data_IF_137553434771
#
_entry.id   IF_137553434771
#
_cell.length_a   1.000
_cell.length_b   1.000
_cell.length_c   1.000
_cell.angle_alpha   90.00
_cell.angle_beta   90.00
_cell.angle_gamma   90.00
#
_symmetry.space_group_name_H-M   'P 1'
#
loop_
_entity.id
_entity.type
_entity.pdbx_description
1 polymer ?
#
# COMPACT_ATOMS: atom_id res chain seq x y z
N UNK A 1 2.74 -50.82 6.14
CA UNK A 1 2.80 -49.34 5.83
C UNK A 1 2.43 -49.07 7.55
N UNK A 2 3.37 -48.38 8.07
CA UNK A 2 3.32 -48.38 9.63
C UNK A 2 2.70 -47.49 9.95
N UNK A 3 1.73 -48.19 11.37
CA UNK A 3 0.89 -47.61 12.21
C UNK A 3 1.35 -46.40 12.81
N UNK A 4 3.05 -46.26 13.12
CA UNK A 4 3.31 -44.64 13.42
C UNK A 4 3.43 -43.79 12.49
N UNK A 5 3.74 -43.91 11.79
CA UNK A 5 3.51 -42.55 10.36
C UNK A 5 2.06 -42.26 10.95
N UNK A 6 0.77 -42.74 10.81
CA UNK A 6 -0.53 -42.50 10.77
C UNK A 6 -0.47 -41.49 12.13
N UNK A 7 0.14 -42.34 13.00
CA UNK A 7 0.16 -41.07 14.40
C UNK A 7 0.34 -40.30 14.57
N UNK A 8 1.83 -39.83 13.73
CA UNK A 8 2.39 -38.77 13.45
C UNK A 8 1.79 -37.79 12.68
N UNK A 9 0.86 -37.97 11.51
CA UNK A 9 0.55 -36.89 10.10
C UNK A 9 -0.69 -36.94 11.10
N UNK A 10 -1.45 -37.21 11.94
CA UNK A 10 -2.67 -37.38 12.94
C UNK A 10 -2.48 -36.13 13.69
N UNK A 11 -1.18 -36.32 14.81
CA UNK A 11 -0.77 -35.59 15.63
C UNK A 11 -0.76 -34.20 15.16
N UNK A 12 0.30 -34.31 13.79
CA UNK A 12 0.38 -32.74 13.08
C UNK A 12 -0.57 -31.98 12.39
N UNK A 13 -1.58 -32.86 12.13
CA UNK A 13 -2.43 -32.77 11.53
C UNK A 13 -3.74 -31.45 12.99
N UNK A 14 -3.31 -32.55 14.28
CA UNK A 14 -4.55 -32.42 15.37
C UNK A 14 -3.73 -30.72 15.98
N UNK A 15 -1.80 -30.81 16.08
CA UNK A 15 -1.42 -29.82 15.87
C UNK A 15 -1.62 -28.26 15.29
N UNK A 16 -1.44 -28.85 13.81
CA UNK A 16 -2.48 -27.25 13.01
C UNK A 16 -3.67 -27.28 12.98
N UNK A 17 -4.57 -27.92 13.54
CA UNK A 17 -6.34 -27.87 13.73
C UNK A 17 -6.09 -26.77 15.67
N UNK A 18 -5.72 -26.95 15.80
CA UNK A 18 -5.09 -26.96 17.34
C UNK A 18 -4.58 -25.24 17.54
N UNK A 19 -3.88 -24.80 16.54
CA UNK A 19 -3.15 -23.73 16.28
C UNK A 19 -3.85 -22.90 15.51
N UNK A 20 -4.33 -23.05 14.64
CA UNK A 20 -5.38 -22.73 13.91
C UNK A 20 -6.77 -22.26 14.62
N UNK A 21 -7.18 -22.77 15.28
CA UNK A 21 -8.25 -22.93 16.29
C UNK A 21 -7.91 -21.74 17.37
N UNK A 22 -6.57 -21.40 17.76
CA UNK A 22 -6.01 -20.21 18.88
C UNK A 22 -6.04 -18.90 18.03
N UNK A 23 -6.16 -19.12 16.85
CA UNK A 23 -5.71 -17.41 16.34
C UNK A 23 -7.23 -16.89 16.70
N UNK A 24 -8.25 -17.19 16.16
CA UNK A 24 -9.54 -16.78 16.42
C UNK A 24 -9.95 -15.92 17.31
N UNK A 25 -9.45 -16.22 19.37
CA UNK A 25 -10.02 -15.64 20.06
C UNK A 25 -9.07 -14.73 20.84
N UNK A 26 -8.25 -13.91 20.00
CA UNK A 26 -7.70 -12.54 20.22
C UNK A 26 -8.70 -11.52 20.35
N UNK A 27 -9.09 -10.31 21.33
CA UNK A 27 -10.24 -9.47 21.61
C UNK A 27 -9.72 -8.76 20.29
N UNK A 28 -10.85 -8.48 19.34
CA UNK A 28 -10.60 -7.30 18.76
C UNK A 28 -10.40 -6.00 18.94
N UNK A 29 -9.97 -5.00 18.57
CA UNK A 29 -9.75 -3.87 18.90
C UNK A 29 -10.98 -2.90 18.65
N UNK A 30 -11.51 -1.99 19.07
CA UNK A 30 -12.80 -1.11 19.00
C UNK A 30 -12.93 -0.52 17.85
N UNK A 31 -11.50 -0.24 17.13
CA UNK A 31 -11.46 -0.02 15.92
C UNK A 31 -12.04 -0.82 15.08
N UNK A 32 -12.00 -1.90 14.72
CA UNK A 32 -12.18 -3.08 14.26
C UNK A 32 -13.24 -3.61 14.42
N UNK A 33 -13.78 -3.72 15.85
CA UNK A 33 -15.41 -3.60 15.94
C UNK A 33 -16.42 -2.90 15.24
N UNK A 34 -15.83 -1.57 15.04
CA UNK A 34 -16.63 -0.49 14.69
C UNK A 34 -16.32 -0.68 12.71
N UNK A 35 -15.58 -1.08 12.19
CA UNK A 35 -15.15 -0.85 10.87
C UNK A 35 -15.72 -2.45 10.57
N UNK A 36 -16.51 -3.87 11.22
CA UNK A 36 -17.31 -4.55 11.23
C UNK A 36 -18.47 -3.92 10.88
N UNK A 37 -19.14 -3.68 12.04
CA UNK A 37 -20.38 -2.89 12.24
C UNK A 37 -20.42 -1.75 10.66
N UNK A 38 -19.78 -1.19 9.99
CA UNK A 38 -19.76 -0.18 8.82
C UNK A 38 -19.56 -0.77 7.68
N UNK A 39 -19.06 -1.93 7.75
CA UNK A 39 -18.50 -2.56 6.22
C UNK A 39 -19.37 -2.89 5.30
N UNK A 40 -20.76 -3.50 5.66
CA UNK A 40 -21.74 -3.37 5.17
C UNK A 40 -22.42 -2.22 4.59
N UNK A 41 -22.29 -0.90 5.12
CA UNK A 41 -23.22 -0.26 5.32
C UNK A 41 -22.52 1.16 4.60
N UNK A 42 -21.45 1.47 5.17
CA UNK A 42 -20.34 2.02 4.50
C UNK A 42 -18.79 1.53 3.83
N UNK A 43 -18.37 0.52 3.27
CA UNK A 43 -17.20 0.05 2.99
C UNK A 43 -15.81 1.02 3.04
N UNK A 44 -16.13 2.33 2.10
CA UNK A 44 -14.70 3.48 2.54
C UNK A 44 -14.59 4.03 3.54
N UNK A 45 -15.83 4.00 4.75
CA UNK A 45 -15.40 4.25 6.07
C UNK A 45 -14.66 3.22 6.44
N UNK A 46 -15.35 1.86 6.58
CA UNK A 46 -14.76 1.16 7.40
C UNK A 46 -13.11 0.95 6.61
N UNK A 47 -12.66 0.97 5.05
CA UNK A 47 -11.32 1.00 4.75
C UNK A 47 -10.24 1.96 5.60
N UNK A 48 -10.87 2.88 5.76
CA UNK A 48 -9.94 4.51 6.20
C UNK A 48 -9.83 3.76 7.59
N UNK A 49 -10.81 3.28 8.69
CA UNK A 49 -10.22 2.56 9.83
C UNK A 49 -9.62 1.95 9.71
N UNK A 50 -8.88 0.64 8.67
CA UNK A 50 -8.32 -0.35 8.64
C UNK A 50 -6.92 0.34 8.11
N UNK A 51 -6.60 1.28 7.70
CA UNK A 51 -6.19 1.59 7.16
C UNK A 51 -5.19 2.46 8.08
N UNK A 52 -5.76 3.08 9.14
CA UNK A 52 -5.27 3.32 10.69
C UNK A 52 -4.65 2.53 11.48
N UNK A 53 -4.67 1.04 11.06
CA UNK A 53 -4.23 -0.01 12.02
C UNK A 53 -2.77 -0.06 12.30
N UNK A 54 -2.04 0.11 12.57
CA UNK A 54 -0.92 0.26 13.01
C UNK A 54 -0.10 -1.44 13.00
N UNK A 55 0.68 -1.59 12.49
CA UNK A 55 1.75 -2.48 12.20
C UNK A 55 1.78 -3.52 13.11
N UNK A 56 0.94 -4.04 14.07
CA UNK A 56 1.28 -5.53 14.21
C UNK A 56 0.67 -6.46 12.87
N UNK A 57 1.53 -7.63 13.36
CA UNK A 57 1.27 -8.43 12.08
C UNK A 57 -0.06 -9.29 12.42
N UNK A 58 -0.85 -9.14 13.55
CA UNK A 58 -1.89 -9.78 13.97
C UNK A 58 -2.92 -8.53 13.33
N UNK A 59 -2.92 -7.43 13.56
CA UNK A 59 -3.93 -6.53 12.65
C UNK A 59 -4.00 -6.23 11.48
N UNK A 60 -2.77 -6.84 10.71
CA UNK A 60 -2.53 -6.86 9.33
C UNK A 60 -3.05 -7.93 8.59
N UNK A 61 -2.67 -9.12 8.98
CA UNK A 61 -4.28 -10.13 8.89
C UNK A 61 -5.57 -9.76 8.64
N UNK A 62 -5.91 -9.11 9.50
CA UNK A 62 -7.55 -8.91 10.05
C UNK A 62 -7.82 -7.92 8.77
N UNK A 63 -6.71 -6.74 8.87
CA UNK A 63 -6.98 -5.86 7.57
C UNK A 63 -6.98 -6.87 5.84
N UNK A 64 -5.91 -7.25 5.89
CA UNK A 64 -6.42 -8.37 4.67
C UNK A 64 -7.60 -8.79 4.40
N UNK A 65 -8.06 -9.52 5.66
CA UNK A 65 -9.33 -10.14 5.57
C UNK A 65 -10.74 -9.36 4.94
N UNK A 66 -10.61 -7.69 5.69
CA UNK A 66 -11.38 -6.78 5.20
C UNK A 66 -11.73 -6.17 3.83
N UNK A 67 -10.06 -6.00 3.50
CA UNK A 67 -9.91 -5.50 2.00
C UNK A 67 -10.22 -6.57 1.19
N UNK A 68 -10.30 -7.98 1.63
CA UNK A 68 -10.65 -8.78 0.56
C UNK A 68 -12.07 -9.22 0.22
N UNK A 69 -13.14 -8.60 1.64
CA UNK A 69 -14.68 -8.67 1.65
C UNK A 69 -14.84 -7.43 0.55
N UNK A 70 -14.20 -6.28 1.15
CA UNK A 70 -14.22 -5.01 0.03
C UNK A 70 -14.42 -5.58 -1.10
N UNK A 71 -13.24 -5.61 -1.74
CA UNK A 71 -13.02 -6.07 -2.95
C UNK A 71 -13.95 -7.14 -3.44
N UNK A 72 -14.89 -8.09 -2.89
CA UNK A 72 -15.73 -8.88 -3.54
C UNK A 72 -17.18 -7.49 -3.53
N UNK A 73 -17.66 -7.26 -2.17
CA UNK A 73 -18.32 -5.78 -2.77
C UNK A 73 -18.31 -4.90 -3.73
N UNK A 74 -17.26 -4.96 -4.33
CA UNK A 74 -16.60 -3.94 -5.02
C UNK A 74 -16.86 -4.44 -6.55
N UNK A 75 -16.29 -5.70 -6.49
CA UNK A 75 -16.58 -6.60 -8.01
C UNK A 75 -17.77 -6.63 -8.22
N UNK A 76 -19.11 -7.17 -7.14
CA UNK A 76 -20.58 -7.61 -7.53
C UNK A 76 -21.23 -6.25 -7.60
N UNK A 77 -21.21 -5.28 -6.89
CA UNK A 77 -21.50 -3.73 -7.25
C UNK A 77 -21.18 -2.54 -8.24
N UNK A 78 -19.82 -3.37 -8.77
CA UNK A 78 -19.06 -2.63 -10.37
C UNK A 78 -18.88 -0.88 -9.34
N UNK A 79 -18.29 -0.99 -8.45
CA UNK A 79 -18.24 -0.01 -7.55
C UNK A 79 -16.07 0.53 -8.03
N UNK A 80 -16.05 0.90 -8.64
CA UNK A 80 -14.59 1.18 -9.64
C UNK A 80 -14.21 2.25 -8.28
N UNK A 81 -14.38 2.82 -7.83
CA UNK A 81 -14.12 3.71 -6.78
C UNK A 81 -13.86 3.18 -5.56
N UNK A 82 -14.51 2.39 -5.17
CA UNK A 82 -14.21 1.17 -4.11
C UNK A 82 -12.94 0.53 -4.22
N UNK A 83 -13.06 -0.51 -5.54
CA UNK A 83 -11.94 -1.05 -6.01
C UNK A 83 -11.00 -0.40 -6.08
N UNK A 84 -10.22 0.88 -6.68
CA UNK A 84 -9.22 1.92 -6.60
C UNK A 84 -8.82 1.63 -5.29
N UNK A 85 -9.56 1.80 -4.50
CA UNK A 85 -9.05 2.34 -2.99
C UNK A 85 -8.56 1.00 -2.39
N UNK A 86 -9.72 -0.10 -1.93
CA UNK A 86 -8.69 -1.26 -1.90
C UNK A 86 -7.64 -1.89 -2.36
N UNK A 87 -7.56 -1.94 -3.62
CA UNK A 87 -6.20 -2.07 -4.25
C UNK A 87 -5.16 -1.12 -3.99
N UNK A 88 -5.40 0.13 -3.90
CA UNK A 88 -4.75 0.75 -3.06
C UNK A 88 -3.88 0.60 -1.48
N UNK A 89 -4.54 0.15 -0.94
CA UNK A 89 -4.69 -0.04 0.35
C UNK A 89 -4.46 -1.27 0.81
N UNK A 90 -4.27 -2.45 -0.27
CA UNK A 90 -3.79 -3.66 0.01
C UNK A 90 -2.19 -3.58 -0.65
N UNK A 91 -1.84 -2.68 -1.52
CA UNK A 91 -0.60 -2.35 -1.72
C UNK A 91 0.00 -1.75 -1.00
N UNK A 92 -0.01 -0.83 -0.16
CA UNK A 92 0.72 -0.06 0.63
C UNK A 92 0.53 -1.09 2.14
N UNK A 93 -0.88 -2.17 2.12
CA UNK A 93 -0.25 -3.07 3.83
C UNK A 93 0.53 -3.75 3.31
N UNK A 94 0.85 -4.21 1.78
CA UNK A 94 2.21 -5.65 1.31
C UNK A 94 3.26 -5.05 1.27
N UNK A 95 2.91 -3.30 1.14
CA UNK A 95 4.87 -2.76 0.77
C UNK A 95 5.03 -2.41 2.56
N UNK A 96 4.05 -2.01 3.11
CA UNK A 96 4.49 -1.49 4.59
C UNK A 96 4.93 -3.53 5.26
N UNK A 97 4.84 -4.34 4.83
CA UNK A 97 5.22 -5.52 5.18
C UNK A 97 6.99 -6.32 4.26
N UNK A 98 7.66 -4.83 3.74
CA UNK A 98 8.49 -5.57 2.56
C UNK A 98 8.08 -6.93 1.82
N UNK A 99 6.71 -6.98 1.35
CA UNK A 99 6.21 -8.11 0.18
C UNK A 99 5.85 -7.17 -1.08
N UNK A 100 7.31 -6.75 -1.37
CA UNK A 100 6.94 -6.05 -2.88
C UNK A 100 6.37 -6.84 -3.99
N UNK A 101 6.43 -7.98 -3.81
CA UNK A 101 5.77 -8.91 -5.15
C UNK A 101 4.85 -9.32 -5.12
N UNK A 102 3.95 -9.12 -3.96
CA UNK A 102 2.57 -8.80 -4.03
C UNK A 102 1.85 -7.84 -3.87
N UNK A 103 2.44 -6.07 -3.30
CA UNK A 103 2.00 -5.25 -3.47
C UNK A 103 2.16 -4.54 -4.81
N UNK A 104 3.51 -4.40 -5.71
CA UNK A 104 3.19 -4.53 -7.07
C UNK A 104 1.79 -4.47 -7.92
N UNK A 105 1.54 -5.68 -8.09
CA UNK A 105 0.20 -6.58 -8.50
C UNK A 105 -0.87 -5.61 -8.16
N UNK A 106 -0.94 -5.51 -6.92
CA UNK A 106 -2.01 -4.43 -6.38
C UNK A 106 -2.38 -3.17 -6.57
N UNK A 107 -1.27 -2.38 -6.75
CA UNK A 107 -1.00 -0.97 -7.31
C UNK A 107 -1.75 -0.98 -8.83
N UNK A 108 -0.73 -2.19 -9.87
CA UNK A 108 -1.42 -2.04 -10.68
C UNK A 108 -2.92 -2.87 -11.16
N UNK A 109 -3.36 -3.32 -10.23
CA UNK A 109 -5.12 -3.67 -10.79
C UNK A 109 -6.12 -1.98 -10.00
N UNK A 110 -5.05 -0.96 -9.27
CA UNK A 110 -5.91 0.07 -9.25
C UNK A 110 -5.76 0.62 -10.15
N UNK A 111 -4.48 0.86 -10.94
CA UNK A 111 -3.87 1.96 -12.08
C UNK A 111 -5.07 1.71 -13.31
N UNK A 112 -5.39 -0.12 -13.43
CA UNK A 112 -6.20 -0.27 -14.14
C UNK A 112 -7.97 0.00 -13.97
N UNK A 113 -7.95 0.07 -12.62
CA UNK A 113 -9.30 1.12 -12.42
C UNK A 113 -9.49 2.23 -12.37
N UNK A 114 -8.70 2.85 -12.04
CA UNK A 114 -8.31 4.65 -12.72
C UNK A 114 -8.17 4.85 -14.31
N UNK A 115 -7.81 3.88 -15.28
CA UNK A 115 -8.32 3.68 -16.75
C UNK A 115 -9.55 4.03 -17.42
N UNK A 116 -10.87 3.15 -16.45
CA UNK A 116 -12.18 3.58 -16.24
C UNK A 116 -13.10 4.47 -15.26
N UNK A 117 -12.24 4.45 -14.38
CA UNK A 117 -12.49 5.69 -13.42
C UNK A 117 -11.84 7.32 -13.02
N UNK A 118 -11.32 7.91 -13.97
CA UNK A 118 -10.03 8.88 -13.99
C UNK A 118 -10.31 9.62 -12.67
N UNK A 119 -9.37 9.33 -12.00
CA UNK A 119 -8.86 10.32 -10.62
C UNK A 119 -7.79 10.62 -10.51
N UNK A 120 -6.69 11.41 -11.29
CA UNK A 120 -6.00 12.27 -11.18
C UNK A 120 -5.26 12.26 -9.76
N UNK A 121 -5.76 12.45 -8.73
CA UNK A 121 -5.08 12.54 -7.45
C UNK A 121 -4.89 10.97 -6.80
N UNK A 122 -6.13 10.45 -7.36
CA UNK A 122 -5.77 8.82 -6.87
C UNK A 122 -4.67 8.08 -8.13
N UNK A 123 -4.57 8.51 -9.32
CA UNK A 123 -3.73 8.27 -10.25
C UNK A 123 -2.34 8.55 -9.61
N UNK A 124 -2.17 9.78 -9.68
CA UNK A 124 -0.62 10.22 -9.11
C UNK A 124 -0.03 9.59 -7.54
N UNK A 125 -0.98 9.06 -6.68
CA UNK A 125 -0.68 8.25 -5.93
C UNK A 125 -0.01 7.17 -5.60
N UNK A 126 -1.06 6.30 -6.46
CA UNK A 126 -0.40 4.85 -7.23
C UNK A 126 0.30 5.03 -8.27
N UNK A 127 0.62 5.83 -8.81
CA UNK A 127 1.69 5.77 -10.03
C UNK A 127 3.02 5.98 -9.00
N UNK A 128 3.20 6.98 -8.02
CA UNK A 128 4.19 7.17 -6.75
C UNK A 128 4.52 6.16 -6.11
N UNK A 129 3.54 4.96 -6.07
CA UNK A 129 3.63 4.19 -5.04
C UNK A 129 4.10 2.86 -6.08
N UNK A 130 3.74 2.61 -7.17
CA UNK A 130 4.44 1.82 -7.96
C UNK A 130 5.79 1.80 -8.21
N UNK A 131 6.44 3.52 -8.69
CA UNK A 131 7.44 3.29 -8.63
C UNK A 131 8.37 3.71 -7.31
N UNK A 132 8.01 3.98 -5.81
CA UNK A 132 8.79 3.17 -4.81
C UNK A 132 9.30 2.02 -4.61
N UNK A 133 8.35 1.47 -5.01
CA UNK A 133 8.18 -0.35 -5.11
C UNK A 133 9.28 -0.91 -6.11
N UNK A 134 9.33 -0.26 -7.43
CA UNK A 134 10.42 0.07 -8.54
C UNK A 134 11.66 0.26 -7.97
N UNK A 135 11.96 1.14 -7.18
CA UNK A 135 13.39 1.65 -6.21
C UNK A 135 13.67 0.25 -5.29
N UNK A 136 13.13 -0.05 -4.63
CA UNK A 136 12.92 -0.91 -3.90
C UNK A 136 13.29 -2.09 -4.03
N UNK A 137 13.24 -2.65 -5.10
CA UNK A 137 13.69 -3.97 -6.19
C UNK A 137 14.56 -3.30 -7.41
N UNK A 138 14.96 -2.37 -6.96
CA UNK A 138 16.71 -1.87 -7.77
C UNK A 138 16.30 -1.98 -9.67
N UNK A 139 15.10 -1.52 -9.60
CA UNK A 139 14.71 -0.75 -10.85
C UNK A 139 14.25 0.41 -11.41
N UNK A 140 15.91 1.03 -11.27
CA UNK A 140 15.59 2.31 -11.28
C UNK A 140 14.92 2.98 -12.24
N UNK A 141 15.12 2.40 -13.64
CA UNK A 141 14.73 3.16 -14.64
C UNK A 141 13.22 3.06 -14.94
N UNK A 142 12.49 2.12 -14.28
CA UNK A 142 11.01 1.24 -14.25
C UNK A 142 10.58 2.58 -13.29
N UNK A 143 10.81 2.88 -11.86
CA UNK A 143 10.29 3.75 -10.84
C UNK A 143 11.08 5.19 -11.30
N UNK A 144 11.68 5.53 -12.20
CA UNK A 144 11.82 7.12 -12.84
C UNK A 144 10.59 7.25 -13.73
N UNK A 145 10.66 6.44 -14.24
CA UNK A 145 9.31 6.69 -15.48
C UNK A 145 8.24 7.07 -14.72
N UNK A 146 7.95 5.91 -13.45
CA UNK A 146 6.43 6.10 -13.18
C UNK A 146 6.76 7.55 -11.73
N UNK A 147 7.84 7.79 -11.16
CA UNK A 147 7.64 8.87 -10.63
C UNK A 147 7.51 10.39 -11.63
N UNK A 148 8.42 10.19 -12.91
CA UNK A 148 7.34 11.30 -13.55
C UNK A 148 6.07 11.57 -14.02
N UNK A 149 5.60 9.62 -14.70
CA UNK A 149 3.85 10.28 -14.72
C UNK A 149 3.56 10.76 -13.51
N UNK A 150 3.58 10.53 -11.95
CA UNK A 150 3.32 10.60 -11.02
C UNK A 150 3.67 11.85 -11.04
N UNK A 151 4.14 12.94 -11.44
CA UNK A 151 4.14 14.69 -11.38
C UNK A 151 3.46 14.98 -12.44
N UNK A 152 2.99 14.26 -13.62
CA UNK A 152 2.11 15.04 -14.71
C UNK A 152 0.53 14.53 -14.25
N UNK A 153 0.05 13.79 -13.25
CA UNK A 153 -0.82 13.68 -12.78
C UNK A 153 -0.94 14.60 -11.58
N UNK A 154 0.04 15.25 -10.69
CA UNK A 154 -0.10 15.10 -9.38
C UNK A 154 -0.42 17.22 -9.31
N UNK A 155 -1.52 17.06 -8.48
CA UNK A 155 -1.59 18.96 -7.96
C UNK A 155 -0.16 19.53 -7.69
N UNK A 156 0.11 20.33 -7.52
CA UNK A 156 1.24 21.47 -7.13
C UNK A 156 0.84 21.47 -5.74
N UNK A 157 0.29 20.98 -4.71
CA UNK A 157 0.46 20.60 -3.29
C UNK A 157 1.14 19.02 -3.26
N UNK A 158 0.87 18.73 -4.15
CA UNK A 158 1.77 17.26 -3.76
C UNK A 158 2.64 16.95 -4.62
N UNK A 159 3.38 17.41 -5.70
CA UNK A 159 4.06 17.28 -6.03
C UNK A 159 5.06 18.06 -5.61
N UNK A 160 5.76 18.27 -4.70
CA UNK A 160 6.95 18.60 -3.86
C UNK A 160 7.03 16.93 -2.97
N UNK A 161 6.54 16.33 -2.95
CA UNK A 161 6.77 14.97 -2.40
C UNK A 161 7.28 14.10 -3.10
N UNK A 162 6.73 14.39 -4.25
CA UNK A 162 7.05 12.94 -5.34
C UNK A 162 8.49 13.28 -6.05
N UNK A 163 8.14 14.66 -6.29
CA UNK A 163 10.01 15.22 -6.42
C UNK A 163 11.48 14.87 -5.22
N UNK A 164 10.58 15.17 -4.06
CA UNK A 164 11.28 14.48 -2.74
C UNK A 164 11.85 13.32 -3.49
N UNK A 165 10.99 12.51 -2.95
CA UNK A 165 11.34 10.70 -3.75
C UNK A 165 12.36 10.77 -4.82
N UNK A 166 12.04 11.05 -5.97
CA UNK A 166 12.63 11.42 -7.28
C UNK A 166 13.96 11.73 -7.29
N UNK A 167 14.18 12.87 -6.23
CA UNK A 167 15.44 13.28 -5.86
C UNK A 167 16.29 11.83 -5.26
N UNK A 168 15.64 11.55 -4.24
CA UNK A 168 16.74 10.35 -3.33
C UNK A 168 16.74 9.19 -4.08
N UNK A 169 15.88 8.98 -5.54
CA UNK A 169 16.66 8.10 -6.15
C UNK A 169 17.56 8.25 -7.28
N UNK A 170 17.96 9.33 -7.29
CA UNK A 170 18.44 9.89 -8.15
C UNK A 170 19.97 10.13 -7.18
N UNK A 171 19.89 10.57 -5.80
CA UNK A 171 20.90 10.72 -5.03
C UNK A 171 21.58 9.08 -4.59
N UNK A 172 20.43 8.35 -4.59
CA UNK A 172 20.84 6.27 -4.57
C UNK A 172 21.74 6.01 -5.98
N UNK A 173 21.53 7.00 -7.14
CA UNK A 173 22.37 6.55 -8.35
C UNK A 173 23.88 7.41 -8.60
N UNK A 174 23.78 8.47 -7.52
CA UNK A 174 24.91 9.16 -7.22
C UNK A 174 24.97 10.14 -8.92
N UNK A 175 23.37 10.54 -9.08
CA UNK A 175 23.30 11.54 -10.31
C UNK A 175 23.06 12.68 -9.76
N UNK A 176 23.78 13.35 -8.79
CA UNK A 176 23.82 14.53 -8.14
C UNK A 176 23.03 15.82 -8.90
N UNK A 177 23.39 15.79 -10.09
CA UNK A 177 22.49 17.48 -10.73
C UNK A 177 21.39 16.87 -11.42
N UNK A 178 20.76 15.87 -11.38
CA UNK A 178 19.13 15.30 -11.13
C UNK A 178 18.73 15.46 -10.08
N UNK A 179 19.17 15.03 -8.79
CA UNK A 179 18.81 15.17 -7.81
C UNK A 179 18.54 16.21 -7.27
N UNK A 180 19.87 17.12 -7.53
CA UNK A 180 19.40 18.68 -7.06
C UNK A 180 18.61 19.58 -7.69
N UNK A 181 18.44 19.18 -9.13
CA UNK A 181 16.96 19.94 -10.05
C UNK A 181 15.90 19.55 -9.45
N UNK A 182 15.76 18.17 -8.83
CA UNK A 182 14.39 17.78 -8.40
C UNK A 182 14.27 18.50 -7.03
N UNK A 183 15.44 19.23 -5.98
CA UNK A 183 15.09 19.65 -5.09
C UNK A 183 14.62 21.28 -5.69
N UNK A 184 15.35 21.66 -6.24
CA UNK A 184 14.93 23.00 -6.67
C UNK A 184 13.34 22.92 -7.29
N UNK A 185 13.29 22.40 -7.92
CA UNK A 185 11.58 22.27 -8.21
C UNK A 185 10.31 22.19 -7.15
N UNK A 186 10.90 21.53 -6.02
CA UNK A 186 10.07 21.23 -5.07
C UNK A 186 10.49 22.14 -4.18
N UNK A 187 11.23 22.72 -3.88
CA UNK A 187 11.57 23.67 -3.10
C UNK A 187 10.44 25.21 -2.97
N UNK A 188 10.05 25.56 -4.32
CA UNK A 188 8.98 26.53 -4.35
C UNK A 188 7.74 26.04 -3.83
N UNK A 189 7.59 25.24 -3.94
CA UNK A 189 6.07 24.16 -3.68
C UNK A 189 6.14 23.51 -2.10
N UNK A 190 6.75 23.58 -1.17
CA UNK A 190 6.64 23.73 0.37
C UNK A 190 6.91 25.26 0.69
N UNK A 191 5.98 25.38 1.32
CA UNK A 191 5.34 26.73 2.03
C UNK A 191 5.90 27.03 3.36
N UNK A 192 6.67 26.51 4.22
CA UNK A 192 7.49 26.64 4.96
C UNK A 192 8.47 26.17 4.95
N UNK A 193 9.50 27.25 5.85
CA UNK A 193 10.91 27.11 5.90
C UNK A 193 11.17 25.75 6.63
N UNK A 194 10.10 25.05 7.52
CA UNK A 194 10.50 23.92 8.42
C UNK A 194 10.44 22.67 8.03
N UNK A 195 10.46 22.49 6.79
CA UNK A 195 9.86 21.28 6.13
C UNK A 195 11.38 21.19 4.54
N UNK A 196 11.77 22.71 4.77
CA UNK A 196 13.01 22.48 3.75
C UNK A 196 14.53 21.75 4.62
N UNK A 197 14.56 21.87 5.88
CA UNK A 197 15.14 20.86 6.38
C UNK A 197 15.21 19.78 6.28
N UNK A 198 14.32 18.72 5.61
CA UNK A 198 14.35 17.54 5.50
C UNK A 198 14.96 17.39 4.31
N UNK A 199 14.93 18.07 2.96
CA UNK A 199 15.47 18.25 1.67
C UNK A 199 17.20 18.32 1.59
N UNK A 200 17.76 18.83 2.50
CA UNK A 200 19.04 19.35 3.02
C UNK A 200 19.75 18.17 3.84
N UNK A 201 19.45 17.79 4.41
CA UNK A 201 19.96 16.75 5.09
C UNK A 201 20.38 15.47 4.32
N UNK A 202 20.33 14.94 3.17
CA UNK A 202 20.62 13.84 2.35
C UNK A 202 21.29 14.70 0.91
#
# INVERSE_FOLDING_TARGET
MNKFLLHITSLVALVLFLTMGACNNTPKTPILLEAEKTIEKQPDSALNYLGRVNSDLQDALQAQEYYLKALEIGEDSKDYTLLINTYNNLGTLYAHQDINDMALPMYKKALSYLELEPDSVKTAFTLRNIARIYSLTQKPDSSIIYYKRAISYSAIKNRASILTDLGNLYLSLKDYKKAYQCIEKAKPLIGNEKTLYFVYLL
#
